data_IF_462443273489
#
_entry.id   IF_462443273489
#
_cell.length_a   1.000
_cell.length_b   1.000
_cell.length_c   1.000
_cell.angle_alpha   90.00
_cell.angle_beta   90.00
_cell.angle_gamma   90.00
#
_symmetry.space_group_name_H-M   'P 1'
#
loop_
_entity.id
_entity.type
_entity.pdbx_description
1 polymer ?
#
# COMPACT_ATOMS: atom_id res chain seq x y z
N UNK A 1 19.64 -2.54 -2.07
CA UNK A 1 20.80 -1.85 -1.49
C UNK A 1 20.23 -1.16 -0.14
N UNK A 2 20.60 -1.23 0.62
CA UNK A 2 20.14 -0.38 2.21
C UNK A 2 19.65 0.72 1.65
N UNK A 3 18.71 1.67 2.56
CA UNK A 3 18.25 2.37 2.29
C UNK A 3 18.73 3.66 2.67
N UNK A 4 19.33 4.83 2.04
CA UNK A 4 19.90 6.12 2.88
C UNK A 4 19.55 7.10 3.21
N UNK A 5 17.92 7.09 2.20
CA UNK A 5 17.23 8.19 3.27
C UNK A 5 16.94 9.76 1.90
N UNK A 6 18.30 9.32 0.83
CA UNK A 6 17.95 10.32 -0.13
C UNK A 6 17.30 9.72 -0.89
N UNK A 7 17.17 11.10 -2.03
CA UNK A 7 16.51 10.77 -3.06
C UNK A 7 17.80 10.47 -4.10
N UNK A 8 17.76 9.90 -5.04
CA UNK A 8 19.09 9.49 -6.22
C UNK A 8 19.73 10.36 -6.75
N UNK A 9 18.64 11.56 -7.01
CA UNK A 9 18.93 13.03 -7.58
C UNK A 9 18.44 13.86 -7.01
N UNK A 10 19.62 14.30 -6.10
CA UNK A 10 19.52 15.52 -5.36
C UNK A 10 20.07 16.41 -5.72
N UNK A 11 19.75 17.83 -6.06
CA UNK A 11 19.83 18.85 -7.21
C UNK A 11 20.76 19.78 -5.87
N UNK A 12 22.67 19.43 -5.79
CA UNK A 12 23.37 20.57 -4.95
C UNK A 12 24.46 20.01 -4.71
N UNK A 13 25.69 19.89 -5.34
CA UNK A 13 26.81 19.75 -4.67
C UNK A 13 27.60 20.86 -4.18
N UNK A 14 27.29 21.94 -3.87
CA UNK A 14 28.34 22.61 -3.91
C UNK A 14 27.92 23.94 -3.12
N UNK A 15 27.42 23.59 -1.51
CA UNK A 15 27.39 24.69 -0.64
C UNK A 15 28.21 24.30 0.64
N UNK A 16 28.93 24.97 1.63
CA UNK A 16 29.62 24.49 2.95
C UNK A 16 28.23 24.47 3.82
N UNK A 17 28.13 23.35 4.06
CA UNK A 17 26.77 23.31 4.29
C UNK A 17 27.14 23.58 6.17
N UNK A 18 26.33 24.25 6.76
CA UNK A 18 26.20 24.39 8.29
C UNK A 18 26.02 23.26 8.73
N UNK A 19 24.88 22.10 8.27
CA UNK A 19 24.64 21.13 8.42
C UNK A 19 25.75 20.08 7.50
N UNK A 20 25.58 18.89 8.61
CA UNK A 20 26.64 17.48 8.12
C UNK A 20 25.84 16.70 7.29
N UNK A 21 25.49 16.06 6.12
CA UNK A 21 24.85 14.67 5.82
C UNK A 21 25.15 13.77 6.24
N UNK A 22 24.37 13.06 7.01
CA UNK A 22 24.42 11.48 7.51
C UNK A 22 23.75 10.42 7.05
N UNK A 23 23.04 10.78 5.93
CA UNK A 23 22.52 9.76 5.33
C UNK A 23 23.22 8.52 4.41
N UNK A 24 24.55 9.07 4.65
CA UNK A 24 25.55 7.61 4.26
C UNK A 24 26.26 6.68 5.53
N UNK A 25 25.76 6.94 6.64
CA UNK A 25 26.19 6.55 8.18
C UNK A 25 25.09 5.46 8.70
N UNK A 26 24.36 5.74 8.07
CA UNK A 26 22.67 5.41 7.96
C UNK A 26 22.57 3.53 6.93
N UNK A 27 23.31 3.85 6.08
CA UNK A 27 23.37 2.44 5.53
C UNK A 27 23.83 1.18 6.20
N UNK A 28 24.89 1.59 7.07
CA UNK A 28 25.47 0.24 7.66
C UNK A 28 24.54 0.16 9.00
N UNK A 29 23.39 0.30 9.09
CA UNK A 29 23.32 0.27 10.99
C UNK A 29 22.24 0.08 11.28
N UNK A 30 20.96 -0.59 10.54
CA UNK A 30 20.21 -2.26 10.66
C UNK A 30 19.40 -2.53 9.74
N UNK A 31 19.38 -3.83 8.65
CA UNK A 31 18.24 -4.39 8.06
C UNK A 31 17.36 -4.92 8.73
N UNK A 32 17.49 -5.35 9.93
CA UNK A 32 16.85 -5.55 10.97
C UNK A 32 15.52 -4.68 11.57
N UNK A 33 16.06 -3.41 11.55
CA UNK A 33 14.90 -2.28 12.20
C UNK A 33 14.35 -1.78 11.05
N UNK A 34 14.61 -1.55 10.15
CA UNK A 34 13.97 -0.96 8.67
C UNK A 34 14.14 -1.67 7.49
N UNK A 35 13.19 -3.44 7.89
CA UNK A 35 12.98 -3.69 6.74
C UNK A 35 12.36 -3.29 5.42
N UNK A 36 11.44 -3.07 5.93
CA UNK A 36 10.35 -2.56 4.52
C UNK A 36 11.18 -1.30 3.72
N UNK A 37 11.92 -0.73 4.52
CA UNK A 37 12.63 0.79 3.96
C UNK A 37 13.72 0.34 2.79
N UNK A 38 14.47 -0.61 3.11
CA UNK A 38 15.96 -1.88 2.89
C UNK A 38 14.83 -2.34 1.46
N UNK A 39 13.83 -2.88 2.03
CA UNK A 39 13.08 -3.55 0.55
C UNK A 39 12.36 -2.18 -0.89
N UNK A 40 12.00 -1.28 -0.10
CA UNK A 40 11.26 -0.29 -0.86
C UNK A 40 12.51 0.79 -1.78
N UNK A 41 13.85 0.71 -1.05
CA UNK A 41 14.67 1.46 -1.49
C UNK A 41 14.86 2.79 -0.91
N UNK A 42 16.11 3.28 -2.05
CA UNK A 42 16.11 5.05 -2.04
C UNK A 42 15.17 5.76 -3.31
N UNK A 43 14.27 6.45 -3.16
CA UNK A 43 13.33 7.23 -3.81
C UNK A 43 14.11 7.88 -5.19
N UNK A 44 13.42 7.34 -6.30
CA UNK A 44 14.25 7.99 -7.49
C UNK A 44 14.17 9.80 -7.23
N UNK A 45 13.19 10.69 -6.71
CA UNK A 45 13.02 12.33 -6.57
C UNK A 45 12.61 12.56 -5.03
N UNK A 46 12.97 13.64 -4.77
CA UNK A 46 12.31 13.92 -3.26
C UNK A 46 11.25 14.93 -3.57
N UNK A 47 10.38 14.86 -2.65
CA UNK A 47 9.37 15.75 -2.50
C UNK A 47 9.94 17.30 -2.64
N UNK A 48 9.03 18.07 -3.34
CA UNK A 48 9.30 19.28 -3.74
C UNK A 48 8.64 21.21 -2.99
N UNK A 49 7.49 20.02 -2.15
CA UNK A 49 6.07 20.79 -1.09
C UNK A 49 6.09 20.01 0.04
N UNK A 50 5.89 20.71 1.18
CA UNK A 50 5.49 19.99 2.17
C UNK A 50 3.94 18.92 1.80
N UNK A 51 3.33 19.72 0.90
CA UNK A 51 1.91 18.59 1.06
C UNK A 51 2.47 18.09 -0.50
N UNK A 52 3.18 16.82 -0.80
CA UNK A 52 3.17 16.05 -1.65
C UNK A 52 1.95 15.38 -2.20
N UNK A 53 2.07 15.62 -3.66
CA UNK A 53 0.33 15.22 -4.65
C UNK A 53 1.09 15.01 -5.67
N UNK A 54 0.23 13.73 -6.19
CA UNK A 54 0.50 12.52 -7.11
C UNK A 54 -1.08 12.61 -8.23
N UNK A 55 -0.50 12.19 -9.54
CA UNK A 55 -1.87 12.54 -9.79
C UNK A 55 -2.29 10.74 -10.07
N UNK A 56 -3.50 10.89 -10.12
CA UNK A 56 -3.82 8.74 -10.73
C UNK A 56 -4.87 9.02 -11.82
N UNK A 57 -5.09 8.43 -12.97
CA UNK A 57 -5.93 8.14 -13.84
C UNK A 57 -6.31 6.65 -13.82
N UNK A 58 -7.93 6.44 -14.24
CA UNK A 58 -8.24 5.38 -14.03
C UNK A 58 -9.17 5.02 -15.91
N UNK A 59 -8.85 3.86 -15.87
CA UNK A 59 -9.45 3.41 -17.48
C UNK A 59 -10.69 3.51 -16.99
N UNK A 60 -11.84 3.78 -18.18
CA UNK A 60 -13.04 3.37 -18.22
C UNK A 60 -13.62 2.45 -18.04
N UNK A 61 -14.42 2.12 -16.32
CA UNK A 61 -15.32 0.71 -15.90
C UNK A 61 -15.60 -0.29 -16.92
N UNK A 62 -15.18 -1.14 -16.84
CA UNK A 62 -16.22 -2.13 -17.88
C UNK A 62 -16.90 -3.15 -17.11
N UNK A 63 -17.37 -3.20 -15.62
CA UNK A 63 -18.05 -3.43 -14.82
C UNK A 63 -18.85 -2.50 -13.54
N UNK A 64 -19.68 -3.03 -13.88
CA UNK A 64 -21.01 -1.96 -12.72
C UNK A 64 -21.76 -3.53 -11.93
N UNK A 65 -22.60 -2.50 -10.64
CA UNK A 65 -23.21 -3.52 -10.10
C UNK A 65 -24.95 -3.38 -10.39
N UNK A 66 -25.75 -4.49 -10.96
CA UNK A 66 -27.01 -4.01 -10.81
C UNK A 66 -27.71 -3.68 -9.58
N UNK A 67 -28.27 -2.19 -9.56
CA UNK A 67 -29.32 -1.72 -8.40
C UNK A 67 -30.29 -1.72 -8.67
N UNK A 68 -31.19 -2.90 -8.33
CA UNK A 68 -32.50 -3.51 -8.75
C UNK A 68 -32.98 -4.50 -7.81
N UNK A 69 -34.16 -4.08 -7.27
CA UNK A 69 -34.58 -5.40 -5.95
C UNK A 69 -35.84 -6.02 -6.86
N UNK A 70 -36.47 -5.38 -7.53
CA UNK A 70 -37.67 -5.94 -8.21
C UNK A 70 -37.82 -6.01 -9.83
N UNK A 71 -37.71 -7.05 -10.48
CA UNK A 71 -38.02 -6.86 -11.85
C UNK A 71 -39.01 -6.77 -12.63
N UNK A 72 -39.31 -5.94 -13.59
CA UNK A 72 -40.85 -5.92 -14.66
C UNK A 72 -40.60 -6.37 -15.62
N UNK A 73 -41.42 -7.49 -16.24
CA UNK A 73 -42.41 -8.40 -15.66
C UNK A 73 -41.93 -9.63 -14.53
N UNK A 74 -40.30 -9.81 -14.81
CA UNK A 74 -39.54 -10.75 -13.80
C UNK A 74 -38.51 -10.81 -13.96
N UNK A 75 -37.52 -10.87 -13.16
CA UNK A 75 -35.81 -11.07 -13.42
C UNK A 75 -35.44 -11.58 -14.35
N UNK A 76 -36.52 -12.87 -14.53
CA UNK A 76 -35.48 -13.31 -16.24
C UNK A 76 -35.79 -12.99 -17.30
N UNK A 77 -36.81 -11.82 -17.23
CA UNK A 77 -37.19 -10.99 -18.57
C UNK A 77 -37.55 -9.71 -18.90
N UNK A 78 -37.49 -8.83 -17.86
CA UNK A 78 -37.18 -7.62 -17.41
C UNK A 78 -36.19 -7.46 -18.52
N UNK A 79 -36.61 -6.05 -19.64
CA UNK A 79 -35.81 -5.42 -20.33
C UNK A 79 -35.34 -3.89 -19.90
N UNK A 80 -35.86 -3.58 -18.72
CA UNK A 80 -35.29 -2.13 -18.14
C UNK A 80 -35.12 -2.80 -16.91
N UNK A 81 -32.94 -2.40 -16.79
CA UNK A 81 -32.38 -2.64 -15.53
C UNK A 81 -31.54 -1.18 -15.25
N UNK A 82 -31.85 -1.15 -13.88
CA UNK A 82 -30.78 -0.37 -13.27
C UNK A 82 -29.99 -0.78 -12.63
N UNK A 83 -29.28 -0.01 -13.01
CA UNK A 83 -26.88 0.11 -12.44
C UNK A 83 -27.10 1.06 -11.49
N UNK A 84 -25.73 0.68 -10.95
CA UNK A 84 -25.44 1.96 -9.75
C UNK A 84 -24.90 3.05 -10.90
N UNK A 85 -24.06 2.75 -11.89
CA UNK A 85 -23.62 3.94 -12.87
C UNK A 85 -23.83 4.00 -14.40
N UNK A 86 -25.01 4.18 -14.91
CA UNK A 86 -25.50 4.27 -16.03
C UNK A 86 -23.82 4.59 -17.06
N UNK A 87 -23.50 5.70 -16.54
CA UNK A 87 -22.59 6.26 -17.70
C UNK A 87 -20.98 5.60 -18.18
N UNK A 88 -21.00 3.89 -17.38
CA UNK A 88 -20.61 3.49 -17.68
C UNK A 88 -20.78 2.44 -18.81
N UNK A 89 -21.82 2.17 -19.39
CA UNK A 89 -22.29 1.65 -20.70
C UNK A 89 -22.63 2.76 -21.85
N UNK A 90 -22.35 2.31 -23.05
CA UNK A 90 -22.84 2.75 -23.81
C UNK A 90 -24.07 1.96 -25.02
N UNK A 91 -24.84 2.92 -25.35
CA UNK A 91 -25.41 1.85 -26.43
C UNK A 91 -25.02 1.15 -27.30
N UNK A 92 -25.40 -0.01 -28.00
CA UNK A 92 -24.47 -1.08 -28.61
C UNK A 92 -23.77 -1.85 -27.65
N UNK A 93 -23.64 -1.84 -26.26
CA UNK A 93 -22.63 -2.57 -25.42
C UNK A 93 -23.34 -3.82 -25.52
N UNK A 94 -22.22 -5.17 -25.60
CA UNK A 94 -22.81 -6.33 -24.71
C UNK A 94 -22.33 -6.32 -23.65
N UNK A 95 -23.60 -6.59 -23.16
CA UNK A 95 -23.22 -7.30 -21.18
C UNK A 95 -23.66 -8.62 -20.90
N UNK A 96 -23.05 -8.97 -19.99
CA UNK A 96 -22.95 -10.30 -19.15
C UNK A 96 -23.41 -10.07 -18.10
N UNK A 97 -24.24 -10.26 -17.69
CA UNK A 97 -24.62 -10.81 -15.84
C UNK A 97 -23.94 -11.59 -15.08
N UNK A 98 -22.82 -11.06 -14.16
CA UNK A 98 -22.32 -12.33 -13.77
C UNK A 98 -21.03 -13.19 -14.17
N UNK A 99 -21.16 -14.68 -14.07
CA UNK A 99 -20.30 -15.63 -14.99
C UNK A 99 -21.46 -16.14 -15.40
N UNK A 100 -22.41 -15.86 -15.97
CA UNK A 100 -23.66 -16.50 -16.22
C UNK A 100 -23.23 -16.57 -18.08
N UNK A 101 -24.14 -17.45 -18.75
CA UNK A 101 -23.83 -17.51 -20.29
C UNK A 101 -24.53 -16.71 -20.90
N UNK A 102 -25.27 -15.76 -20.32
CA UNK A 102 -26.30 -14.70 -20.72
C UNK A 102 -25.57 -13.92 -21.46
N UNK A 103 -25.97 -13.39 -22.79
CA UNK A 103 -25.34 -12.22 -22.80
C UNK A 103 -26.99 -11.29 -23.67
N UNK A 104 -26.54 -10.00 -23.10
CA UNK A 104 -27.80 -8.75 -23.17
C UNK A 104 -27.19 -7.65 -23.91
N UNK A 105 -28.13 -7.24 -25.50
CA UNK A 105 -27.74 -6.22 -26.25
C UNK A 105 -28.25 -4.53 -25.29
N UNK A 106 -27.65 -3.69 -24.48
CA UNK A 106 -28.03 -2.25 -24.48
C UNK A 106 -27.81 -2.02 -25.82
N UNK A 107 -29.50 -1.04 -25.75
CA UNK A 107 -30.09 -0.45 -26.81
C UNK A 107 -30.98 1.07 -26.30
N UNK A 108 -30.44 1.53 -25.19
CA UNK A 108 -30.47 2.47 -24.95
C UNK A 108 -30.18 3.03 -23.15
N UNK A 109 -29.58 3.89 -22.79
CA UNK A 109 -29.51 4.37 -21.67
C UNK A 109 -30.53 5.56 -21.12
N UNK A 110 -30.99 5.31 -20.10
CA UNK A 110 -31.83 6.61 -19.76
C UNK A 110 -31.10 7.02 -17.76
N UNK A 111 -30.42 7.52 -17.69
CA UNK A 111 -29.43 8.14 -16.60
C UNK A 111 -29.05 6.39 -16.13
N UNK A 112 -29.07 6.17 -15.00
CA UNK A 112 -28.96 4.74 -14.52
C UNK A 112 -29.76 3.56 -15.04
N UNK A 113 -30.99 3.43 -15.78
CA UNK A 113 -31.68 2.61 -16.35
C UNK A 113 -31.47 2.18 -17.81
N UNK A 114 -30.81 1.15 -17.85
CA UNK A 114 -30.03 0.52 -19.06
C UNK A 114 -31.66 -0.40 -19.51
N UNK A 115 -32.05 0.22 -21.24
CA UNK A 115 -32.99 -0.96 -21.79
C UNK A 115 -32.36 -1.97 -22.59
N UNK A 116 -32.37 -3.27 -22.37
CA UNK A 116 -31.90 -4.05 -22.95
C UNK A 116 -32.23 -5.33 -23.57
N UNK A 117 -32.16 -6.00 -24.80
CA UNK A 117 -32.17 -7.40 -25.38
C UNK A 117 -31.69 -8.23 -24.35
N UNK A 118 -32.91 -9.29 -23.87
CA UNK A 118 -32.21 -10.03 -23.19
C UNK A 118 -31.88 -11.40 -23.93
N UNK A 119 -31.24 -12.39 -24.16
CA UNK A 119 -31.08 -13.68 -24.72
C UNK A 119 -29.80 -13.32 -26.04
N UNK A 120 -29.65 -12.37 -25.84
CA UNK A 120 -28.74 -11.74 -26.87
C UNK A 120 -27.49 -12.69 -27.89
N UNK A 121 -28.40 -13.40 -28.98
CA UNK A 121 -27.10 -14.49 -29.86
C UNK A 121 -27.55 -16.01 -29.76
N UNK A 122 -29.32 -15.90 -28.92
CA UNK A 122 -29.67 -17.12 -28.73
C UNK A 122 -29.12 -17.89 -27.57
N UNK A 123 -28.46 -16.79 -26.63
CA UNK A 123 -28.68 -17.33 -24.77
C UNK A 123 -29.98 -17.91 -24.12
N UNK A 124 -29.03 -18.46 -23.23
CA UNK A 124 -30.63 -18.35 -22.19
C UNK A 124 -30.75 -17.22 -21.05
N UNK A 125 -31.57 -16.89 -20.82
CA UNK A 125 -32.00 -15.69 -19.96
C UNK A 125 -32.15 -16.24 -18.56
N UNK A 126 -30.97 -15.39 -17.68
CA UNK A 126 -30.95 -15.77 -16.41
C UNK A 126 -31.56 -15.13 -15.11
N UNK A 127 -32.18 -15.19 -14.72
CA UNK A 127 -33.00 -14.53 -13.07
C UNK A 127 -31.82 -13.33 -12.42
N UNK A 128 -31.88 -12.07 -12.85
CA UNK A 128 -31.32 -10.97 -12.26
C UNK A 128 -31.44 -10.71 -10.67
N UNK A 129 -30.37 -10.58 -10.11
CA UNK A 129 -30.39 -10.11 -8.92
C UNK A 129 -29.63 -8.99 -8.45
N UNK A 130 -30.12 -8.26 -7.04
CA UNK A 130 -29.71 -6.89 -6.51
C UNK A 130 -28.10 -7.37 -6.47
N UNK A 131 -27.08 -6.72 -6.76
CA UNK A 131 -25.51 -6.87 -6.71
C UNK A 131 -25.06 -7.64 -7.34
N UNK A 132 -25.82 -7.98 -8.07
CA UNK A 132 -25.10 -8.75 -9.32
C UNK A 132 -24.45 -7.79 -10.46
N UNK A 133 -23.00 -8.57 -10.58
CA UNK A 133 -22.16 -7.94 -11.36
C UNK A 133 -22.95 -7.80 -12.56
N UNK A 134 -22.53 -7.02 -12.91
CA UNK A 134 -22.51 -6.70 -14.75
C UNK A 134 -21.34 -6.16 -15.22
N UNK A 135 -20.68 -7.14 -16.44
CA UNK A 135 -19.95 -6.70 -16.99
C UNK A 135 -19.98 -6.58 -18.49
N UNK A 136 -19.06 -5.52 -19.21
CA UNK A 136 -19.36 -4.78 -20.55
C UNK A 136 -18.17 -5.97 -21.24
N UNK A 137 -19.10 -6.80 -22.12
CA UNK A 137 -18.27 -7.69 -22.82
C UNK A 137 -17.42 -6.77 -24.40
N UNK A 138 -18.11 -5.85 -24.67
CA UNK A 138 -17.33 -4.74 -25.85
C UNK A 138 -19.00 -4.13 -26.54
N UNK A 139 -18.14 -3.16 -27.21
CA UNK A 139 -19.30 -2.45 -27.94
C UNK A 139 -19.80 -3.03 -29.53
N UNK A 140 -20.93 -3.35 -29.20
CA UNK A 140 -21.64 -3.79 -31.05
C UNK A 140 -21.57 -3.07 -31.96
N UNK A 141 -21.20 -2.12 -32.37
CA UNK A 141 -21.25 -1.20 -33.22
C UNK A 141 -21.89 -1.51 -34.41
N UNK A 142 -22.70 -1.05 -35.25
CA UNK A 142 -23.41 -1.12 -35.90
C UNK A 142 -22.55 -0.29 -37.47
N UNK A 143 -22.52 -1.71 -38.48
CA UNK A 143 -21.69 -1.16 -39.75
C UNK A 143 -22.02 0.19 -40.45
N UNK A 144 -21.18 0.95 -40.83
CA UNK A 144 -21.19 2.45 -41.11
C UNK A 144 -21.99 3.48 -40.26
N UNK A 145 -22.43 3.33 -39.16
CA UNK A 145 -22.86 3.96 -38.12
C UNK A 145 -21.53 5.41 -37.39
N UNK A 146 -22.13 6.12 -37.53
CA UNK A 146 -21.34 7.11 -36.70
C UNK A 146 -20.65 7.08 -35.50
N UNK A 147 -19.20 7.75 -35.32
CA UNK A 147 -18.61 7.09 -34.13
C UNK A 147 -19.36 7.77 -33.10
N UNK A 148 -19.37 6.62 -31.90
CA UNK A 148 -19.82 7.08 -30.46
C UNK A 148 -19.23 8.15 -30.11
N UNK A 149 -20.29 8.88 -28.80
CA UNK A 149 -19.86 10.02 -27.81
C UNK A 149 -18.30 9.40 -27.59
N UNK A 150 -17.07 10.51 -27.61
CA UNK A 150 -16.33 10.57 -26.81
C UNK A 150 -16.24 10.66 -25.21
N UNK A 151 -15.72 9.43 -24.58
CA UNK A 151 -15.76 9.42 -23.12
C UNK A 151 -14.44 9.73 -22.21
N UNK A 152 -14.71 10.58 -21.21
CA UNK A 152 -13.68 11.46 -20.54
C UNK A 152 -13.43 10.69 -19.32
N UNK A 153 -12.41 9.96 -19.03
CA UNK A 153 -11.61 9.78 -17.39
C UNK A 153 -11.07 11.23 -16.36
N UNK A 154 -11.52 11.34 -15.42
CA UNK A 154 -10.85 12.53 -14.72
C UNK A 154 -9.94 12.35 -13.60
N UNK A 155 -9.12 13.11 -13.96
CA UNK A 155 -7.73 12.50 -13.21
C UNK A 155 -8.40 13.13 -11.64
N UNK A 156 -7.39 11.67 -10.76
CA UNK A 156 -7.66 12.28 -9.30
C UNK A 156 -6.60 12.95 -8.78
N UNK A 157 -6.94 13.75 -8.32
CA UNK A 157 -5.73 14.23 -7.53
C UNK A 157 -5.40 13.28 -5.63
N UNK A 158 -4.18 12.67 -5.42
CA UNK A 158 -3.81 12.46 -4.09
C UNK A 158 -3.09 12.95 -3.71
N UNK A 159 -3.05 12.97 -2.83
CA UNK A 159 -1.96 13.49 -1.84
C UNK A 159 -1.77 13.24 -0.15
N UNK A 160 0.08 13.02 0.64
CA UNK A 160 -0.18 13.18 1.68
C UNK A 160 0.93 14.39 2.04
N UNK A 161 1.51 14.30 3.63
CA UNK A 161 1.81 15.36 4.26
C UNK A 161 3.47 14.92 4.24
N UNK A 162 4.40 16.07 4.53
CA UNK A 162 5.61 15.61 5.24
C UNK A 162 5.52 16.18 6.44
N UNK A 163 6.56 15.08 7.39
CA UNK A 163 6.55 15.09 8.97
C UNK A 163 8.21 15.11 9.20
N UNK A 164 8.31 16.04 9.94
CA UNK A 164 9.38 16.37 10.20
C UNK A 164 9.85 15.03 11.25
N UNK A 165 10.81 14.63 11.92
CA UNK A 165 11.80 13.60 12.17
C UNK A 165 12.73 14.41 13.06
N UNK A 166 12.80 14.86 14.17
CA UNK A 166 13.69 15.45 14.76
C UNK A 166 14.47 14.69 16.32
N UNK A 167 16.14 14.56 16.54
CA UNK A 167 16.29 14.46 17.76
C UNK A 167 17.82 15.52 17.95
N UNK A 168 17.52 15.36 19.74
CA UNK A 168 18.46 16.36 20.14
C UNK A 168 19.70 15.43 20.78
N UNK A 169 21.13 15.22 20.40
CA UNK A 169 22.67 15.17 21.03
C UNK A 169 22.81 15.76 22.37
N UNK A 170 23.46 15.84 23.26
CA UNK A 170 24.05 16.87 24.26
C UNK A 170 24.97 15.87 25.26
N UNK A 171 26.38 16.47 24.73
CA UNK A 171 27.34 16.17 25.50
C UNK A 171 27.85 16.54 26.38
N UNK A 172 28.31 17.03 27.44
CA UNK A 172 28.91 17.59 28.57
C UNK A 172 30.45 17.78 27.92
N UNK A 173 31.28 18.93 28.03
CA UNK A 173 32.64 19.14 28.23
C UNK A 173 33.12 17.89 28.66
N UNK A 174 32.73 17.33 29.83
CA UNK A 174 33.76 17.08 31.04
C UNK A 174 33.55 15.51 30.68
N UNK A 175 32.44 14.75 29.78
CA UNK A 175 32.04 13.59 29.26
C UNK A 175 33.05 13.51 28.48
N UNK A 176 32.87 14.40 26.81
CA UNK A 176 33.88 14.55 26.00
C UNK A 176 35.29 14.66 26.02
N UNK A 177 35.74 14.90 27.27
CA UNK A 177 37.18 14.99 27.68
C UNK A 177 37.55 13.64 28.33
N UNK A 178 36.60 13.07 28.87
CA UNK A 178 36.77 11.44 29.33
C UNK A 178 37.17 10.66 28.57
N UNK A 179 38.12 9.68 28.47
CA UNK A 179 37.73 8.66 27.36
C UNK A 179 37.21 7.43 28.28
N UNK A 180 35.90 7.48 27.31
CA UNK A 180 35.22 6.26 27.27
C UNK A 180 36.20 5.14 27.18
N UNK A 181 35.84 3.78 27.74
CA UNK A 181 36.57 2.36 27.08
C UNK A 181 35.75 1.93 25.92
N UNK A 182 36.69 2.32 24.80
CA UNK A 182 35.65 1.50 23.07
C UNK A 182 34.74 2.62 21.95
N UNK A 183 34.83 3.84 23.22
CA UNK A 183 34.54 4.61 22.22
C UNK A 183 35.30 6.48 21.71
N UNK A 184 35.06 6.00 20.24
CA UNK A 184 36.56 7.00 20.02
C UNK A 184 36.09 8.46 20.46
N UNK A 185 34.87 9.11 20.25
CA UNK A 185 34.03 10.27 20.22
C UNK A 185 32.64 9.77 20.99
N UNK A 186 32.46 10.32 21.65
CA UNK A 186 31.03 10.00 23.12
C UNK A 186 30.01 10.81 21.78
N UNK A 187 30.15 11.86 21.30
CA UNK A 187 29.53 13.02 20.35
C UNK A 187 28.80 12.33 19.21
N UNK A 188 29.82 11.67 18.59
CA UNK A 188 29.36 10.90 17.29
C UNK A 188 28.80 10.04 17.20
N UNK A 189 29.50 8.73 18.46
CA UNK A 189 28.33 8.04 19.05
C UNK A 189 26.80 7.94 19.31
N UNK A 190 26.46 8.93 20.17
CA UNK A 190 25.57 9.73 20.75
C UNK A 190 24.41 9.89 19.54
N UNK A 191 25.23 10.89 18.19
CA UNK A 191 24.31 11.01 16.87
C UNK A 191 24.22 9.83 16.09
N UNK A 192 25.08 8.88 16.27
CA UNK A 192 25.04 7.61 15.46
C UNK A 192 23.57 6.78 15.97
N UNK A 193 23.40 6.71 17.09
CA UNK A 193 22.23 5.99 18.13
C UNK A 193 21.20 7.07 17.65
N UNK A 194 21.12 8.29 18.22
CA UNK A 194 20.27 9.08 17.66
C UNK A 194 19.66 9.00 16.05
N UNK A 195 19.91 8.51 15.11
CA UNK A 195 20.15 7.96 13.94
C UNK A 195 19.38 6.85 13.36
N UNK A 196 19.36 6.42 14.69
CA UNK A 196 19.29 4.91 14.39
C UNK A 196 17.67 5.14 14.47
N UNK A 197 17.21 5.63 15.92
CA UNK A 197 16.32 5.47 16.92
C UNK A 197 15.24 6.59 15.31
N UNK A 198 15.66 7.25 14.96
CA UNK A 198 14.89 8.48 13.93
C UNK A 198 14.59 7.74 12.64
N UNK A 199 15.39 6.47 12.47
CA UNK A 199 15.13 6.03 10.85
C UNK A 199 14.17 4.48 11.70
N UNK A 200 13.89 3.94 12.78
CA UNK A 200 13.31 2.94 13.37
C UNK A 200 11.40 3.86 13.23
N UNK A 201 11.65 4.74 13.98
CA UNK A 201 10.97 5.74 13.86
C UNK A 201 10.05 5.98 12.54
N UNK A 202 10.77 6.30 11.56
CA UNK A 202 10.20 6.89 10.35
C UNK A 202 9.43 5.58 9.59
N UNK A 203 10.15 3.82 10.04
CA UNK A 203 9.83 3.30 9.19
C UNK A 203 8.29 2.75 10.20
N UNK A 204 8.16 2.86 11.58
CA UNK A 204 6.74 2.80 12.29
C UNK A 204 6.23 3.55 11.58
N UNK A 205 6.55 4.93 11.49
CA UNK A 205 5.46 5.73 10.65
C UNK A 205 4.59 5.50 9.19
N UNK A 206 5.72 4.88 8.43
CA UNK A 206 5.55 4.48 7.17
C UNK A 206 4.53 3.25 7.39
N UNK A 207 4.75 2.40 8.23
CA UNK A 207 3.73 1.46 8.33
C UNK A 207 2.47 1.97 9.03
N UNK A 208 2.32 2.61 9.71
CA UNK A 208 0.88 3.14 10.58
C UNK A 208 0.99 4.12 11.16
N UNK A 209 1.35 5.15 10.94
CA UNK A 209 1.22 6.91 10.21
C UNK A 209 -0.08 7.16 9.88
N UNK A 210 -0.21 7.92 10.75
CA UNK A 210 -1.72 8.87 10.93
C UNK A 210 -1.60 9.94 10.53
N UNK A 211 -2.13 10.94 9.63
CA UNK A 211 -2.37 12.08 9.38
C UNK A 211 -3.64 12.98 10.74
N UNK A 212 -3.58 13.80 11.11
CA UNK A 212 -4.33 14.50 11.86
C UNK A 212 -6.01 15.05 11.43
N UNK A 213 -7.06 14.59 11.67
CA UNK A 213 -7.77 14.54 10.89
C UNK A 213 -9.04 16.40 10.50
N UNK A 214 -8.24 17.17 11.13
CA UNK A 214 -8.34 18.49 11.11
C UNK A 214 -6.84 19.28 11.15
N UNK A 215 -6.62 20.42 9.99
CA UNK A 215 -5.21 20.79 10.01
C UNK A 215 -3.85 20.54 9.65
N UNK A 216 -4.49 19.66 8.80
CA UNK A 216 -3.13 18.81 8.09
C UNK A 216 -1.90 18.81 7.68
N UNK A 217 -2.12 20.56 7.24
CA UNK A 217 -0.83 21.16 7.00
C UNK A 217 -0.15 21.34 8.08
N UNK A 218 -0.96 21.70 9.45
CA UNK A 218 0.12 21.83 10.83
C UNK A 218 -0.42 23.37 10.92
N UNK A 219 -0.41 23.51 12.59
CA UNK A 219 -0.22 24.81 12.97
C UNK A 219 0.72 25.01 14.25
N UNK A 220 0.54 26.45 15.06
CA UNK A 220 1.29 26.60 16.20
C UNK A 220 0.68 25.51 17.24
N UNK A 221 -0.37 24.81 17.38
CA UNK A 221 -1.21 23.84 18.06
C UNK A 221 -1.13 22.36 17.47
N UNK A 222 -1.69 22.34 16.06
CA UNK A 222 -1.45 21.03 15.48
C UNK A 222 -0.23 20.80 14.57
N UNK A 223 0.71 19.35 15.43
CA UNK A 223 1.21 18.67 14.87
C UNK A 223 1.27 18.39 13.05
N UNK A 224 1.88 18.26 11.95
CA UNK A 224 1.84 18.11 10.99
C UNK A 224 2.37 16.53 11.06
N UNK A 225 1.55 15.78 10.32
CA UNK A 225 1.86 14.21 10.49
C UNK A 225 1.76 13.48 9.26
N UNK A 226 2.49 12.47 8.55
CA UNK A 226 2.52 11.95 7.34
C UNK A 226 1.25 11.14 7.47
N UNK A 227 0.53 10.38 6.30
CA UNK A 227 -0.14 9.12 6.63
C UNK A 227 0.81 7.86 6.50
N UNK A 228 0.33 6.75 6.95
CA UNK A 228 1.06 5.03 6.24
C UNK A 228 0.37 4.56 5.69
N UNK A 229 0.73 3.57 5.65
CA UNK A 229 0.44 2.43 4.63
C UNK A 229 -0.99 1.77 4.63
N UNK A 230 -1.02 1.50 6.05
CA UNK A 230 -2.07 0.74 6.73
C UNK A 230 -3.30 1.19 6.66
N UNK A 231 -3.35 2.90 6.88
CA UNK A 231 -4.38 3.76 6.69
C UNK A 231 -4.43 4.87 5.29
N UNK A 232 -3.81 4.30 4.59
CA UNK A 232 -3.95 4.84 3.34
C UNK A 232 -4.77 3.96 2.50
N UNK A 233 -4.50 2.44 2.99
CA UNK A 233 -5.57 1.50 2.16
C UNK A 233 -6.93 1.47 2.78
N UNK A 234 -8.22 1.65 2.15
CA UNK A 234 -9.82 1.86 2.31
C UNK A 234 -10.52 0.84 2.07
N UNK A 235 -10.40 0.64 0.19
CA UNK A 235 -10.99 -0.24 -0.27
C UNK A 235 -10.74 -1.90 -0.28
N UNK A 236 -9.44 -2.28 -0.36
CA UNK A 236 -8.89 -3.52 -0.19
C UNK A 236 -8.87 -4.03 1.30
N UNK A 237 -9.46 -4.11 2.49
CA UNK A 237 -9.58 -4.00 3.60
C UNK A 237 -10.16 -5.71 3.75
N UNK A 238 -9.55 -6.85 3.65
CA UNK A 238 -10.19 -7.88 4.09
C UNK A 238 -10.13 -8.51 5.18
N UNK A 239 -11.01 -9.48 6.29
CA UNK A 239 -11.69 -9.70 7.38
C UNK A 239 -12.09 -10.97 7.11
N UNK A 240 -11.35 -12.39 7.66
CA UNK A 240 -11.88 -13.50 8.45
C UNK A 240 -13.25 -13.45 7.74
N UNK A 241 -14.03 -14.21 7.11
CA UNK A 241 -15.34 -14.20 7.38
C UNK A 241 -16.47 -13.39 7.23
N UNK A 242 -15.91 -12.21 6.43
CA UNK A 242 -17.01 -10.96 6.47
C UNK A 242 -16.57 -10.51 4.59
N UNK A 243 -17.43 -10.05 4.42
CA UNK A 243 -17.78 -9.94 3.05
C UNK A 243 -17.28 -10.88 1.79
N UNK A 244 -17.66 -11.98 2.16
CA UNK A 244 -17.70 -13.25 1.59
C UNK A 244 -16.28 -13.78 1.25
N UNK A 245 -15.61 -13.28 2.38
CA UNK A 245 -13.40 -13.44 2.45
C UNK A 245 -13.65 -14.72 3.18
N UNK A 246 -13.11 -15.57 2.86
CA UNK A 246 -13.01 -17.19 3.44
C UNK A 246 -12.72 -17.10 5.01
N UNK A 247 -13.46 -18.07 5.39
CA UNK A 247 -12.70 -18.09 7.45
C UNK A 247 -11.31 -18.37 7.25
N UNK A 248 -10.66 -17.74 8.51
CA UNK A 248 -9.27 -18.83 8.81
C UNK A 248 -9.00 -19.94 9.70
N UNK A 249 -8.20 -20.26 10.28
CA UNK A 249 -7.51 -21.25 10.43
C UNK A 249 -7.90 -21.38 12.02
N UNK A 250 -7.90 -21.96 13.05
CA UNK A 250 -7.77 -22.34 14.55
C UNK A 250 -8.80 -22.08 15.10
N UNK A 251 -9.79 -22.45 16.16
CA UNK A 251 -10.96 -22.21 17.01
C UNK A 251 -11.38 -20.66 16.72
N UNK A 252 -10.94 -19.85 16.54
CA UNK A 252 -11.51 -18.61 15.75
C UNK A 252 -11.65 -18.08 14.82
N UNK A 253 -11.15 -19.17 13.44
CA UNK A 253 -11.49 -19.15 12.68
C UNK A 253 -10.90 -17.40 12.09
N UNK A 254 -9.87 -17.16 12.75
CA UNK A 254 -9.04 -16.17 12.64
C UNK A 254 -7.52 -16.07 12.11
N UNK A 255 -7.39 -17.66 12.58
CA UNK A 255 -5.74 -17.73 12.11
C UNK A 255 -5.16 -17.55 10.63
N UNK A 256 -4.39 -17.43 10.32
CA UNK A 256 -3.80 -17.05 8.69
C UNK A 256 -3.58 -18.46 7.99
N UNK A 257 -4.29 -18.50 7.01
CA UNK A 257 -3.93 -20.00 6.18
C UNK A 257 -3.61 -19.29 4.76
N UNK A 258 -3.06 -20.41 4.29
CA UNK A 258 -2.86 -20.24 2.54
C UNK A 258 -4.24 -19.44 1.55
N UNK A 259 -5.40 -20.39 2.06
CA UNK A 259 -6.29 -19.76 1.66
C UNK A 259 -6.84 -18.59 1.84
N UNK A 260 -6.40 -17.32 3.25
CA UNK A 260 -6.55 -16.53 3.11
C UNK A 260 -5.92 -15.50 2.48
N UNK A 261 -4.64 -16.16 2.23
CA UNK A 261 -3.68 -15.56 1.24
C UNK A 261 -3.77 -15.22 -0.01
N UNK A 262 -4.32 -16.09 -0.56
CA UNK A 262 -4.86 -16.69 -1.83
C UNK A 262 -5.93 -15.93 -2.57
N UNK A 263 -7.00 -16.24 -1.43
CA UNK A 263 -8.06 -15.25 -1.75
C UNK A 263 -8.26 -13.26 -1.60
N UNK A 264 -6.58 -13.04 -0.88
CA UNK A 264 -7.05 -11.39 -0.63
C UNK A 264 -5.83 -11.46 -2.18
N UNK A 265 -4.52 -12.03 -2.56
CA UNK A 265 -4.28 -11.91 -3.76
C UNK A 265 -5.52 -12.11 -4.69
N UNK A 266 -5.66 -13.11 -5.27
CA UNK A 266 -7.11 -12.47 -5.93
C UNK A 266 -8.25 -11.80 -6.41
N UNK A 267 -8.82 -11.40 -5.06
CA UNK A 267 -9.34 -9.87 -4.97
C UNK A 267 -8.65 -8.84 -5.43
N UNK A 268 -7.18 -8.37 -4.95
CA UNK A 268 -6.19 -7.56 -5.50
C UNK A 268 -5.99 -8.04 -7.10
N UNK A 269 -6.12 -8.64 -7.74
CA UNK A 269 -5.68 -9.15 -8.70
C UNK A 269 -6.90 -8.73 -9.86
N UNK A 270 -8.21 -9.31 -9.27
CA UNK A 270 -9.48 -8.53 -9.98
C UNK A 270 -9.61 -7.28 -10.19
N UNK A 271 -9.07 -6.30 -9.00
CA UNK A 271 -9.57 -5.00 -8.96
C UNK A 271 -8.45 -4.17 -9.91
N UNK A 272 -7.27 -4.48 -9.74
CA UNK A 272 -6.50 -3.63 -10.37
C UNK A 272 -5.36 -4.60 -11.39
N UNK A 273 -5.74 -5.54 -11.04
CA UNK A 273 -4.61 -6.72 -12.16
C UNK A 273 -2.82 -6.33 -11.52
N UNK A 274 -2.43 -6.10 -10.80
CA UNK A 274 -1.14 -5.24 -10.06
C UNK A 274 -0.70 -6.86 -9.60
N UNK A 275 0.20 -7.09 -9.69
CA UNK A 275 1.63 -7.96 -9.11
C UNK A 275 1.90 -7.94 -7.88
N UNK A 276 1.10 -8.23 -6.82
CA UNK A 276 1.24 -8.12 -5.86
C UNK A 276 3.00 -8.65 -5.21
N UNK A 277 3.81 -8.36 -5.28
CA UNK A 277 5.11 -8.97 -5.08
C UNK A 277 5.66 -8.75 -3.53
N UNK A 278 5.20 -8.17 -2.36
CA UNK A 278 5.48 -7.68 -1.18
C UNK A 278 4.40 -8.44 -0.25
N UNK A 279 4.98 -9.31 0.52
CA UNK A 279 4.17 -9.35 1.96
C UNK A 279 4.73 -8.77 2.88
N UNK A 280 4.07 -8.02 3.84
CA UNK A 280 4.27 -7.07 4.91
C UNK A 280 3.87 -7.82 6.20
N UNK A 281 4.26 -8.96 7.05
CA UNK A 281 4.10 -9.18 7.94
C UNK A 281 4.97 -9.21 9.82
N UNK A 282 4.17 -8.88 11.17
CA UNK A 282 4.72 -9.45 12.05
C UNK A 282 5.20 -10.84 12.43
N UNK A 283 5.78 -10.92 13.50
CA UNK A 283 6.21 -12.15 13.77
C UNK A 283 5.36 -13.48 14.01
N UNK A 284 4.07 -12.77 14.45
CA UNK A 284 3.09 -13.70 15.02
C UNK A 284 2.30 -14.38 13.51
N UNK A 285 2.07 -13.50 12.65
CA UNK A 285 1.93 -14.11 11.24
C UNK A 285 3.13 -14.44 10.51
N UNK A 286 4.06 -14.09 10.51
CA UNK A 286 5.54 -15.13 10.00
C UNK A 286 5.29 -16.56 10.10
N UNK A 287 5.36 -16.97 11.83
CA UNK A 287 5.03 -18.06 11.75
C UNK A 287 4.30 -18.70 11.61
N UNK A 288 3.04 -18.11 11.03
CA UNK A 288 1.92 -18.90 10.55
C UNK A 288 2.18 -19.38 9.49
N UNK A 289 3.08 -18.97 8.62
CA UNK A 289 3.09 -18.74 7.08
C UNK A 289 4.64 -19.47 7.24
N UNK A 290 5.56 -19.74 8.20
CA UNK A 290 6.58 -21.31 8.21
C UNK A 290 5.82 -22.06 8.21
N UNK A 291 4.95 -22.17 9.15
CA UNK A 291 3.87 -23.70 9.42
C UNK A 291 3.22 -23.75 7.64
N UNK A 292 3.07 -22.97 6.96
CA UNK A 292 2.71 -23.60 5.71
C UNK A 292 2.86 -25.35 4.94
N UNK A 293 4.13 -24.57 5.19
CA UNK A 293 5.28 -26.18 4.31
C UNK A 293 5.66 -27.36 5.04
N UNK A 294 5.22 -27.24 6.63
CA UNK A 294 5.47 -27.49 7.64
C UNK A 294 5.37 -29.83 7.20
N UNK A 295 4.55 -30.00 6.86
CA UNK A 295 3.97 -31.35 5.99
C UNK A 295 4.96 -32.08 4.94
N UNK A 296 5.30 -30.60 3.78
CA UNK A 296 6.33 -31.17 2.87
C UNK A 296 7.77 -31.48 2.88
N UNK A 297 7.93 -31.03 4.48
CA UNK A 297 9.56 -31.61 4.91
C UNK A 297 10.55 -32.82 4.65
N UNK A 298 11.58 -32.57 3.37
CA UNK A 298 12.51 -33.77 3.58
C UNK A 298 13.83 -33.49 4.45
N UNK A 299 13.99 -34.54 5.13
CA UNK A 299 15.22 -34.53 6.27
C UNK A 299 16.25 -35.56 5.81
N UNK A 300 17.67 -35.18 5.25
CA UNK A 300 18.75 -35.99 5.05
C UNK A 300 18.70 -36.61 6.28
N UNK A 301 19.54 -37.64 6.31
CA UNK A 301 20.04 -38.79 8.00
C UNK A 301 21.17 -37.83 8.41
N UNK A 302 21.71 -36.99 7.60
CA UNK A 302 23.06 -35.72 7.82
C UNK A 302 22.52 -34.98 8.82
N UNK A 303 21.76 -34.44 8.42
CA UNK A 303 20.79 -33.28 8.86
C UNK A 303 20.87 -32.80 10.49
N UNK A 304 21.76 -32.09 11.18
CA UNK A 304 21.62 -31.52 12.43
C UNK A 304 21.60 -30.28 13.12
N UNK A 305 20.29 -29.98 12.08
CA UNK A 305 20.42 -28.39 12.33
C UNK A 305 18.63 -28.23 11.36
N UNK A 306 17.58 -27.91 12.08
CA UNK A 306 16.60 -27.64 11.35
C UNK A 306 16.15 -25.63 10.65
N UNK A 307 15.95 -26.25 9.48
CA UNK A 307 15.47 -24.45 8.99
C UNK A 307 14.33 -24.74 8.60
N UNK A 308 13.44 -23.47 8.73
CA UNK A 308 12.03 -23.68 8.86
C UNK A 308 12.06 -21.91 8.41
N UNK A 309 12.18 -21.69 7.28
CA UNK A 309 11.97 -20.11 6.82
C UNK A 309 11.53 -20.37 5.63
N UNK A 310 10.31 -19.65 5.07
CA UNK A 310 9.57 -19.22 3.61
C UNK A 310 9.45 -17.95 3.50
N UNK A 311 10.67 -17.87 2.86
CA UNK A 311 11.60 -16.25 2.39
C UNK A 311 10.26 -15.43 1.08
N UNK A 312 10.05 -16.85 0.29
CA UNK A 312 9.15 -16.14 -1.52
C UNK A 312 7.70 -17.28 -1.20
N UNK A 313 6.54 -16.35 -1.04
CA UNK A 313 5.50 -16.77 -1.44
C UNK A 313 4.93 -17.45 -2.88
N UNK A 314 5.17 -17.98 -4.15
CA UNK A 314 4.54 -17.79 -5.08
C UNK A 314 2.92 -18.27 -5.21
N UNK A 315 2.45 -18.19 -5.63
CA UNK A 315 0.98 -17.96 -5.88
C UNK A 315 0.71 -17.80 -7.53
N UNK A 316 -0.10 -18.38 -7.67
CA UNK A 316 -1.30 -18.32 -9.02
C UNK A 316 -1.05 -16.78 -9.74
N UNK A 317 -1.47 -15.78 -8.89
CA UNK A 317 -1.24 -14.45 -9.05
C UNK A 317 -0.13 -13.50 -9.21
N UNK A 318 0.42 -14.13 -8.20
CA UNK A 318 2.04 -13.32 -8.47
C UNK A 318 3.00 -14.22 -7.25
N UNK A 319 4.71 -13.61 -7.65
CA UNK A 319 5.72 -14.20 -6.64
C UNK A 319 6.03 -12.93 -6.12
N UNK A 320 5.66 -13.36 -4.43
CA UNK A 320 5.33 -11.92 -3.00
C UNK A 320 6.65 -12.48 -2.46
N UNK A 321 7.89 -11.77 -2.11
CA UNK A 321 8.67 -11.52 -1.38
C UNK A 321 8.10 -11.15 0.48
N UNK A 322 8.43 -12.02 1.15
CA UNK A 322 7.48 -12.12 2.77
C UNK A 322 8.89 -11.30 3.30
N UNK A 323 8.13 -10.29 4.14
CA UNK A 323 9.26 -9.13 4.76
C UNK A 323 8.39 -9.16 6.29
N UNK A 324 9.56 -9.19 7.33
CA UNK A 324 9.43 -9.26 8.84
C UNK A 324 9.75 -7.89 9.20
N UNK A 325 8.36 -7.20 9.61
CA UNK A 325 8.76 -6.22 10.55
C UNK A 325 8.07 -5.75 11.44
N UNK A 326 8.68 -5.71 12.79
CA UNK A 326 8.58 -5.77 14.20
C UNK A 326 7.26 -4.41 14.61
N UNK A 327 7.12 -3.44 13.62
CA UNK A 327 6.18 -3.01 13.73
C UNK A 327 4.75 -2.71 13.22
N UNK A 328 4.92 -4.00 12.14
CA UNK A 328 3.70 -4.69 11.75
C UNK A 328 2.58 -5.11 12.91
N UNK A 329 1.32 -4.60 13.17
CA UNK A 329 0.32 -5.15 14.02
C UNK A 329 0.33 -6.31 14.18
N UNK A 330 0.19 -6.77 15.25
CA UNK A 330 0.09 -8.26 15.42
C UNK A 330 -1.07 -8.73 14.42
N UNK A 331 -2.09 -8.72 14.27
CA UNK A 331 -3.18 -9.17 13.52
C UNK A 331 -3.23 -8.34 12.41
N UNK A 332 -2.41 -7.95 11.47
CA UNK A 332 -2.67 -7.33 10.18
C UNK A 332 -1.53 -7.77 8.97
N UNK A 333 -1.59 -8.57 7.60
CA UNK A 333 -0.86 -8.72 6.93
C UNK A 333 -0.86 -7.84 5.99
N UNK A 334 -0.01 -7.16 5.20
CA UNK A 334 0.21 -6.62 3.87
C UNK A 334 0.18 -7.05 2.80
N UNK A 335 -0.67 -6.50 1.95
CA UNK A 335 -0.09 -7.13 0.50
C UNK A 335 0.40 -6.26 -0.62
N UNK A 336 1.61 -5.79 -0.80
CA UNK A 336 1.90 -4.56 -1.70
C UNK A 336 2.54 -4.99 -3.08
N UNK A 337 2.72 -3.95 -3.86
CA UNK A 337 3.67 -3.71 -4.97
C UNK A 337 4.47 -2.90 -5.07
N UNK A 338 5.56 -3.37 -4.68
CA UNK A 338 6.83 -2.09 -3.85
C UNK A 338 6.89 -1.21 -4.98
N UNK A 339 6.77 -1.00 -6.34
CA UNK A 339 6.88 -0.33 -7.71
C UNK A 339 6.17 1.12 -7.29
N UNK A 340 5.15 0.72 -6.72
CA UNK A 340 4.01 2.18 -6.25
C UNK A 340 4.17 2.36 -5.16
N UNK A 341 4.91 2.73 -4.15
CA UNK A 341 5.12 2.78 -2.96
C UNK A 341 6.96 3.37 -2.57
N UNK A 342 6.68 4.92 -2.64
CA UNK A 342 8.30 5.86 -2.29
C UNK A 342 7.87 6.25 -0.89
N UNK A 343 9.17 6.17 -0.69
CA UNK A 343 9.47 6.87 0.69
C UNK A 343 10.05 8.28 0.17
N UNK A 344 9.91 9.47 0.44
CA UNK A 344 10.60 10.89 -0.45
C UNK A 344 10.74 11.40 0.97
N UNK A 345 12.50 11.72 1.05
CA UNK A 345 12.71 13.40 1.81
C UNK A 345 12.23 14.44 0.85
N UNK A 346 12.23 15.50 1.88
CA UNK A 346 11.85 16.41 1.43
C UNK A 346 13.02 17.31 0.98
N UNK A 347 13.13 18.03 -0.30
CA UNK A 347 14.55 18.47 -0.65
C UNK A 347 15.34 19.24 0.16
N UNK A 348 16.25 19.02 -0.28
CA UNK A 348 17.10 19.71 1.33
C UNK A 348 17.18 19.36 2.68
N UNK A 349 15.79 18.73 2.74
CA UNK A 349 15.72 18.38 4.30
C UNK A 349 15.89 16.86 4.55
N UNK A 350 16.36 15.77 3.78
CA UNK A 350 17.03 15.06 4.50
C UNK A 350 17.95 15.13 5.75
N UNK A 351 17.69 13.97 6.34
CA UNK A 351 18.51 13.48 7.45
C UNK A 351 19.75 13.88 7.73
N UNK A 352 19.89 15.59 8.32
CA UNK A 352 21.37 16.13 8.17
C UNK A 352 21.26 16.26 9.95
N UNK A 353 22.28 16.52 10.12
CA UNK A 353 23.22 17.03 11.83
C UNK A 353 23.47 18.38 11.89
N UNK A 354 22.91 19.22 12.40
CA UNK A 354 23.29 20.56 12.28
C UNK A 354 23.49 20.83 14.08
N UNK A 355 24.80 21.79 14.12
CA UNK A 355 25.67 21.91 15.05
C UNK A 355 24.25 23.24 15.91
N UNK A 356 24.28 22.87 17.48
CA UNK A 356 23.52 23.97 17.68
C UNK A 356 24.29 25.09 18.72
N UNK A 357 23.64 26.17 19.07
CA UNK A 357 24.67 27.27 19.76
C UNK A 357 24.85 26.60 21.16
N UNK A 358 26.09 26.85 21.07
CA UNK A 358 26.80 26.39 22.74
C UNK A 358 26.11 26.88 23.94
N UNK A 359 25.47 25.94 25.05
CA UNK A 359 24.87 26.47 25.68
C UNK A 359 25.08 26.11 27.06
N UNK A 360 26.38 26.37 27.89
CA UNK A 360 26.92 26.02 29.09
C UNK A 360 28.22 25.37 28.62
N UNK A 361 28.98 24.24 29.31
CA UNK A 361 29.96 23.67 29.26
C UNK A 361 29.14 22.22 28.43
N UNK A 362 28.16 22.60 27.16
CA UNK A 362 28.50 21.26 26.60
C UNK A 362 27.82 21.22 24.92
N UNK A 363 28.40 20.49 24.25
CA UNK A 363 28.32 19.98 22.79
C UNK A 363 26.85 19.81 22.45
N UNK A 364 26.11 20.63 21.69
CA UNK A 364 24.55 20.00 21.48
C UNK A 364 24.40 19.94 20.00
N UNK A 365 23.65 19.00 19.68
CA UNK A 365 23.61 18.55 18.21
C UNK A 365 22.54 18.31 17.85
N UNK A 366 21.52 18.89 16.61
CA UNK A 366 20.10 18.90 16.08
C UNK A 366 20.05 17.78 15.04
N UNK A 367 19.86 16.73 14.86
CA UNK A 367 19.35 15.44 13.94
C UNK A 367 18.15 16.00 13.81
N UNK A 368 17.49 16.59 12.23
CA UNK A 368 16.83 16.75 12.00
C UNK A 368 16.49 15.77 10.48
N UNK A 369 15.68 15.19 9.63
CA UNK A 369 15.02 15.11 8.22
C UNK A 369 13.44 15.34 8.31
N UNK A 370 12.82 15.40 7.26
CA UNK A 370 11.98 15.57 6.49
C UNK A 370 11.32 14.89 5.71
N UNK A 371 10.42 13.32 5.81
CA UNK A 371 10.15 12.37 5.31
C UNK A 371 8.46 12.36 5.08
N UNK A 372 8.12 12.26 3.68
CA UNK A 372 6.58 11.49 3.27
C UNK A 372 6.37 10.26 2.42
N UNK A 373 5.69 9.92 2.37
CA UNK A 373 5.33 8.95 1.71
C UNK A 373 4.12 8.86 0.22
N UNK A 374 4.94 8.45 -0.61
CA UNK A 374 3.94 8.07 -1.94
C UNK A 374 2.96 6.88 -2.09
N UNK A 375 1.94 6.98 -1.98
CA UNK A 375 1.34 5.54 -1.97
C UNK A 375 0.29 5.36 -3.50
N UNK A 376 1.17 5.13 -4.54
CA UNK A 376 -0.09 4.88 -5.86
C UNK A 376 -1.10 4.22 -6.25
N UNK A 377 -1.84 3.94 -6.60
CA UNK A 377 -2.94 2.76 -6.86
C UNK A 377 -3.04 2.12 -6.06
N UNK A 378 -4.12 2.60 -4.67
CA UNK A 378 -4.38 1.71 -3.16
C UNK A 378 -4.85 0.25 -3.92
N UNK A 379 -5.67 0.27 -5.00
CA UNK A 379 -6.51 -0.97 -5.88
C UNK A 379 -5.37 -2.32 -5.75
N UNK A 380 -4.02 -1.58 -6.11
CA UNK A 380 -2.50 -2.76 -6.47
C UNK A 380 -2.08 -3.42 -5.43
N UNK A 381 -2.89 -2.42 -3.81
CA UNK A 381 -2.31 -3.31 -2.71
C UNK A 381 -3.80 -3.81 -1.73
N UNK A 382 -3.84 -4.27 -0.54
CA UNK A 382 -4.15 -4.94 0.49
C UNK A 382 -4.06 -5.48 1.53
N UNK A 383 -4.85 -5.83 2.37
CA UNK A 383 -4.71 -5.99 3.60
C UNK A 383 -5.99 -6.73 4.06
N UNK A 384 -5.13 -7.79 4.64
CA UNK A 384 -5.99 -8.60 5.73
C UNK A 384 -5.61 -8.15 7.43
N UNK A 385 -6.75 -7.75 7.57
CA UNK A 385 -7.20 -7.44 9.46
C UNK A 385 -7.97 -8.84 10.10
N UNK A 386 -7.84 -8.69 11.43
CA UNK A 386 -8.29 -9.44 12.31
C UNK A 386 -7.56 -10.38 12.55
N UNK A 387 -6.73 -10.80 12.34
CA UNK A 387 -5.86 -12.05 12.04
C UNK A 387 -5.31 -12.11 13.71
N UNK A 388 -5.94 -13.59 14.28
CA UNK A 388 -5.08 -13.65 15.77
C UNK A 388 -3.56 -13.56 15.60
N UNK A 389 -3.45 -12.99 16.76
CA UNK A 389 -2.12 -12.96 17.20
C UNK A 389 -1.32 -13.56 17.79
#
# INVERSE_FOLDING_TARGET
MPFTGKATYDAGATLPELAEDVSDIVSIVSPYETPLLDHLGDPRAPALSTVHEWIEDALLPNTDLINQTTFTPSATTATSITVDNGAYFQVGDLVRPDESSEVMLVTAIATNTLTVVRAYGGTTAQALADNMKLTILGNAALEGAAAPAARFTTRARRSNYTQIFTATVEVSGSMQAARAAGVADEADYQKAERMRELLRDLENTVLNGVAPSATQQGSSSVRRSMNGIINSIDTNIFTPGAGGFPLGGGTGEDELTETLINAAMRRIWDNASGPVDTIVVGGAQKRRINEFLSAQRGYAPSDTTLRSLVSVYESDFGVCRIITSRWMPAGVALFLDSSRIDVLPLAGRSFQARPLATTGDAISLQILGEYTLEFRNEAAHGLIRGLAA
#
